data_IF_756300485998
#
_entry.id   IF_756300485998
#
_cell.length_a   1.000
_cell.length_b   1.000
_cell.length_c   1.000
_cell.angle_alpha   90.00
_cell.angle_beta   90.00
_cell.angle_gamma   90.00
#
_symmetry.space_group_name_H-M   'P 1'
#
loop_
_entity.id
_entity.type
_entity.pdbx_description
1 polymer ?
#
# COMPACT_ATOMS: atom_id res chain seq x y z
N UNK A 1 -12.85 -18.53 13.62
CA UNK A 1 -14.06 -19.30 12.71
C UNK A 1 -13.96 -20.38 12.42
N UNK A 2 -12.90 -21.72 12.59
CA UNK A 2 -13.34 -23.38 12.49
C UNK A 2 -13.57 -23.22 13.89
N UNK A 3 -12.57 -22.99 15.04
CA UNK A 3 -12.81 -22.99 16.54
C UNK A 3 -14.13 -22.72 17.02
N UNK A 4 -14.48 -21.80 16.55
CA UNK A 4 -16.24 -21.20 17.16
C UNK A 4 -16.64 -21.77 16.59
N UNK A 5 -16.68 -22.45 15.28
CA UNK A 5 -17.82 -23.36 14.31
C UNK A 5 -17.58 -24.50 15.45
N UNK A 6 -16.25 -25.39 16.14
CA UNK A 6 -16.73 -26.30 16.78
C UNK A 6 -17.15 -26.12 18.01
N UNK A 7 -17.23 -24.94 18.67
CA UNK A 7 -17.73 -24.83 19.76
C UNK A 7 -19.27 -25.03 19.66
N UNK A 8 -20.02 -24.09 18.10
CA UNK A 8 -21.13 -23.99 18.03
C UNK A 8 -21.58 -25.45 18.32
N UNK A 9 -20.99 -25.95 17.25
CA UNK A 9 -21.77 -27.58 17.40
C UNK A 9 -21.65 -28.30 18.71
N UNK A 10 -20.35 -28.29 19.22
CA UNK A 10 -20.17 -28.61 20.91
C UNK A 10 -21.77 -28.65 21.28
N UNK A 11 -21.59 -26.87 21.08
CA UNK A 11 -22.74 -26.64 22.29
C UNK A 11 -24.44 -27.13 22.20
N UNK A 12 -24.36 -26.86 20.37
CA UNK A 12 -25.76 -27.29 19.89
C UNK A 12 -26.12 -29.09 20.45
N UNK A 13 -24.90 -30.29 20.83
CA UNK A 13 -24.97 -31.27 20.61
C UNK A 13 -25.28 -31.42 22.31
N UNK A 14 -24.63 -30.58 23.30
CA UNK A 14 -24.56 -30.29 25.10
C UNK A 14 -26.24 -29.81 25.22
N UNK A 15 -27.00 -29.19 23.91
CA UNK A 15 -28.40 -28.67 24.45
C UNK A 15 -29.00 -29.44 24.05
N UNK A 16 -28.87 -30.41 23.19
CA UNK A 16 -29.81 -31.42 22.40
C UNK A 16 -29.49 -32.58 23.31
N UNK A 17 -28.39 -33.12 24.34
CA UNK A 17 -28.39 -34.15 25.24
C UNK A 17 -29.08 -33.61 26.67
N UNK A 18 -29.10 -32.46 27.00
CA UNK A 18 -30.13 -31.76 27.61
C UNK A 18 -31.30 -31.52 27.47
N UNK A 19 -31.76 -31.37 26.14
CA UNK A 19 -33.42 -31.79 26.03
C UNK A 19 -33.72 -33.38 26.08
N UNK A 20 -33.04 -34.38 25.51
CA UNK A 20 -33.34 -35.61 25.62
C UNK A 20 -33.37 -36.10 27.42
N UNK A 21 -32.63 -35.10 28.17
CA UNK A 21 -32.91 -36.14 29.81
C UNK A 21 -33.66 -35.17 30.06
N UNK A 22 -34.10 -34.12 29.95
CA UNK A 22 -35.20 -33.25 30.45
C UNK A 22 -36.81 -33.11 29.96
N UNK A 23 -37.04 -34.18 29.64
CA UNK A 23 -38.51 -33.93 29.00
C UNK A 23 -39.49 -33.99 29.87
N UNK A 24 -39.28 -33.33 30.91
CA UNK A 24 -40.55 -32.59 31.95
C UNK A 24 -41.32 -31.67 31.11
N UNK A 25 -42.68 -31.64 31.72
CA UNK A 25 -43.49 -30.27 31.11
C UNK A 25 -44.09 -29.60 32.33
N UNK A 26 -44.32 -28.30 31.68
CA UNK A 26 -44.96 -27.44 32.81
C UNK A 26 -45.75 -26.49 32.22
N UNK A 27 -46.88 -25.66 33.06
CA UNK A 27 -47.95 -25.20 32.54
C UNK A 27 -46.96 -23.02 32.80
N UNK A 28 -46.85 -22.92 31.19
CA UNK A 28 -46.32 -21.14 31.63
C UNK A 28 -47.71 -20.55 31.29
N UNK A 29 -47.76 -19.73 32.22
CA UNK A 29 -48.54 -18.06 31.77
C UNK A 29 -47.64 -17.31 31.94
N UNK A 30 -48.16 -16.36 30.72
CA UNK A 30 -47.09 -15.09 29.98
C UNK A 30 -48.30 -14.34 29.53
N UNK A 31 -48.09 -13.25 30.08
CA UNK A 31 -49.34 -12.43 30.22
C UNK A 31 -51.03 -12.78 30.65
N UNK A 32 -51.84 -12.73 29.35
CA UNK A 32 -53.01 -13.57 29.47
C UNK A 32 -53.19 -15.19 28.86
N UNK A 33 -52.04 -15.22 28.48
CA UNK A 33 -52.04 -16.27 27.46
C UNK A 33 -51.43 -17.67 28.48
N UNK A 34 -52.28 -18.52 28.16
CA UNK A 34 -51.85 -19.90 29.23
C UNK A 34 -51.34 -21.04 28.12
N UNK A 35 -50.39 -21.26 28.38
CA UNK A 35 -49.58 -22.70 27.47
C UNK A 35 -49.01 -23.79 28.71
N UNK A 36 -49.84 -24.54 28.04
CA UNK A 36 -50.12 -26.30 28.79
C UNK A 36 -48.98 -26.93 28.39
N UNK A 37 -48.58 -27.57 29.14
CA UNK A 37 -47.60 -29.17 28.70
C UNK A 37 -46.20 -27.91 28.56
N UNK A 38 -45.73 -26.94 28.54
CA UNK A 38 -44.73 -26.56 27.60
C UNK A 38 -43.43 -27.66 28.14
N UNK A 39 -42.75 -28.46 27.10
CA UNK A 39 -41.37 -29.18 27.53
C UNK A 39 -40.04 -28.49 28.24
N UNK A 40 -39.87 -28.95 29.23
CA UNK A 40 -38.63 -27.71 30.23
C UNK A 40 -37.48 -27.34 29.24
N UNK A 41 -37.22 -28.12 28.45
CA UNK A 41 -36.52 -27.66 27.35
C UNK A 41 -36.45 -26.87 26.28
N UNK A 42 -37.66 -26.46 25.85
CA UNK A 42 -37.78 -25.74 24.81
C UNK A 42 -37.69 -24.38 25.22
N UNK A 43 -37.52 -23.17 26.60
CA UNK A 43 -36.90 -22.11 26.57
C UNK A 43 -35.21 -21.85 26.74
N UNK A 44 -34.48 -23.36 26.58
CA UNK A 44 -33.66 -23.53 26.74
C UNK A 44 -32.77 -23.39 25.41
N UNK A 45 -33.76 -24.14 24.84
CA UNK A 45 -33.14 -24.19 22.79
C UNK A 45 -33.52 -23.67 22.51
N UNK A 46 -34.76 -22.39 22.46
CA UNK A 46 -35.16 -21.44 22.30
C UNK A 46 -33.62 -20.14 21.97
N UNK A 47 -33.40 -19.98 23.06
CA UNK A 47 -32.20 -18.87 23.72
C UNK A 47 -31.07 -19.59 22.94
N UNK A 48 -30.97 -20.81 23.14
CA UNK A 48 -29.46 -21.16 22.41
C UNK A 48 -29.62 -21.17 20.83
N UNK A 49 -31.01 -21.21 20.10
CA UNK A 49 -31.19 -21.16 18.78
C UNK A 49 -30.72 -19.79 18.42
N UNK A 50 -31.33 -18.36 19.10
CA UNK A 50 -31.17 -17.40 19.23
C UNK A 50 -29.73 -16.62 19.07
N UNK A 51 -29.05 -16.77 20.25
CA UNK A 51 -27.77 -16.72 20.55
C UNK A 51 -27.07 -17.21 19.56
N UNK A 52 -27.13 -18.66 19.51
CA UNK A 52 -25.78 -19.09 18.27
C UNK A 52 -26.43 -18.70 16.77
N UNK A 53 -27.48 -18.26 16.46
CA UNK A 53 -27.85 -17.46 15.53
C UNK A 53 -27.09 -16.28 15.04
N UNK A 54 -27.51 -15.30 15.75
CA UNK A 54 -26.80 -14.18 16.42
C UNK A 54 -25.14 -14.21 15.99
N UNK A 55 -24.77 -15.11 16.70
CA UNK A 55 -23.34 -15.30 16.35
C UNK A 55 -22.91 -15.79 15.06
N UNK A 56 -23.41 -16.81 14.43
CA UNK A 56 -23.46 -17.14 13.51
C UNK A 56 -23.04 -16.08 12.21
N UNK A 57 -24.72 -15.66 12.02
CA UNK A 57 -24.89 -14.05 11.35
C UNK A 57 -23.68 -13.17 11.37
N UNK A 58 -23.27 -12.76 13.04
CA UNK A 58 -21.88 -11.72 13.26
C UNK A 58 -21.06 -12.30 12.37
N UNK A 59 -20.74 -13.88 12.48
CA UNK A 59 -19.30 -14.34 11.80
C UNK A 59 -19.20 -14.31 10.61
N UNK A 60 -20.33 -14.38 9.91
CA UNK A 60 -20.70 -14.14 8.76
C UNK A 60 -20.53 -13.00 7.83
N UNK A 61 -20.91 -11.98 8.47
CA UNK A 61 -20.87 -10.54 8.84
C UNK A 61 -19.54 -10.13 8.75
N UNK A 62 -18.48 -10.51 10.17
CA UNK A 62 -17.45 -10.48 10.03
C UNK A 62 -16.09 -10.63 8.83
N UNK A 63 -16.46 -12.11 8.69
CA UNK A 63 -15.75 -12.79 7.90
C UNK A 63 -15.74 -12.24 6.84
N UNK A 64 -16.95 -11.71 5.86
CA UNK A 64 -17.15 -11.15 4.77
C UNK A 64 -16.54 -9.61 4.68
N UNK A 65 -16.41 -9.25 5.84
CA UNK A 65 -15.76 -7.66 5.94
C UNK A 65 -14.41 -7.62 5.80
N UNK A 66 -13.62 -8.75 6.85
CA UNK A 66 -12.30 -9.01 6.63
C UNK A 66 -11.80 -9.08 4.87
N UNK A 67 -12.92 -10.67 4.67
CA UNK A 67 -12.53 -11.33 3.59
C UNK A 67 -12.12 -10.51 2.58
N UNK A 68 -12.99 -9.18 2.40
CA UNK A 68 -13.23 -8.08 1.33
C UNK A 68 -12.00 -7.39 1.17
N UNK A 69 -11.51 -6.84 2.56
CA UNK A 69 -10.19 -5.74 3.04
C UNK A 69 -8.96 -6.72 2.25
N UNK A 70 -8.53 -7.94 2.85
CA UNK A 70 -7.79 -9.03 2.50
C UNK A 70 -7.93 -9.41 1.25
N UNK A 71 -9.14 -9.52 0.82
CA UNK A 71 -9.25 -9.92 -1.42
C UNK A 71 -8.71 -8.65 -2.23
N UNK A 72 -8.98 -7.25 -1.57
CA UNK A 72 -8.45 -6.17 -2.02
C UNK A 72 -7.36 -5.56 -1.83
N UNK A 73 -7.05 -5.99 -0.65
CA UNK A 73 -5.17 -5.99 -0.40
C UNK A 73 -4.30 -7.15 -1.56
N UNK A 74 -4.99 -7.56 -2.03
CA UNK A 74 -4.16 -8.77 -2.67
C UNK A 74 -4.30 -8.47 -4.26
N UNK A 75 -5.19 -7.86 -4.40
CA UNK A 75 -5.26 -7.39 -5.59
C UNK A 75 -4.79 -5.83 -5.77
N UNK A 76 -4.45 -5.39 -5.01
CA UNK A 76 -3.58 -4.09 -4.93
C UNK A 76 -2.06 -3.90 -5.30
N UNK A 77 -2.16 -5.40 -4.43
CA UNK A 77 -0.34 -6.10 -4.40
C UNK A 77 0.25 -6.18 -5.56
N UNK A 78 -1.10 -7.14 -6.32
CA UNK A 78 -0.51 -7.39 -7.81
C UNK A 78 -0.49 -6.39 -8.36
N UNK A 79 -1.41 -5.30 -8.83
CA UNK A 79 -1.37 -4.51 -9.78
C UNK A 79 0.14 -3.40 -9.30
N UNK A 80 0.41 -3.40 -8.39
CA UNK A 80 1.40 -2.66 -7.96
C UNK A 80 3.02 -3.22 -8.09
N UNK A 81 3.25 -4.37 -8.00
CA UNK A 81 4.16 -5.07 -8.62
C UNK A 81 3.97 -5.53 -10.20
N UNK A 82 3.15 -5.37 -10.96
CA UNK A 82 3.39 -5.43 -12.12
C UNK A 82 4.17 -3.89 -12.36
N UNK A 83 3.08 -2.59 -12.06
CA UNK A 83 3.70 -1.27 -12.31
C UNK A 83 5.30 -1.20 -12.18
N UNK A 84 5.43 -1.37 -10.89
CA UNK A 84 7.02 -1.59 -10.27
C UNK A 84 7.90 -2.62 -11.59
N UNK A 85 7.74 -3.59 -11.98
CA UNK A 85 8.43 -4.30 -13.28
C UNK A 85 8.61 -3.74 -14.06
N UNK A 86 7.53 -2.85 -14.60
CA UNK A 86 7.17 -2.08 -15.89
C UNK A 86 7.98 -1.21 -15.86
N UNK A 87 8.01 -0.18 -14.60
CA UNK A 87 8.72 0.94 -14.54
C UNK A 87 10.13 0.47 -14.21
N UNK A 88 10.88 -0.54 -13.72
CA UNK A 88 12.26 -1.27 -13.64
C UNK A 88 12.61 -1.30 -15.32
N UNK A 89 12.02 -1.80 -15.86
CA UNK A 89 12.28 -2.34 -17.22
C UNK A 89 12.35 -1.00 -18.16
N UNK A 90 11.19 0.59 -17.96
CA UNK A 90 11.53 1.16 -18.66
C UNK A 90 12.84 2.09 -17.90
N UNK A 91 13.00 2.00 -16.57
CA UNK A 91 14.33 2.86 -16.10
C UNK A 91 15.75 1.96 -17.16
N UNK A 92 15.96 0.75 -17.08
CA UNK A 92 16.53 -0.02 -17.92
C UNK A 92 16.66 0.54 -19.17
N UNK A 93 16.10 0.25 -20.03
CA UNK A 93 15.94 0.94 -21.25
C UNK A 93 16.13 2.27 -21.48
N UNK A 94 15.66 3.20 -20.39
CA UNK A 94 16.08 5.17 -20.95
C UNK A 94 17.70 4.76 -20.36
N UNK A 95 18.30 4.11 -19.65
CA UNK A 95 19.73 4.22 -19.48
C UNK A 95 20.52 3.90 -20.31
N UNK A 96 20.08 2.69 -20.97
CA UNK A 96 21.00 2.14 -22.41
C UNK A 96 20.77 3.55 -23.81
N UNK A 97 19.62 3.70 -23.82
CA UNK A 97 19.25 5.01 -24.68
C UNK A 97 20.28 5.75 -24.20
N UNK A 98 20.42 6.94 -23.29
CA UNK A 98 20.82 7.60 -22.77
C UNK A 98 22.33 7.26 -22.59
N UNK A 99 23.03 6.13 -22.28
CA UNK A 99 24.12 5.67 -22.93
C UNK A 99 24.82 5.88 -24.02
N UNK A 100 23.69 5.49 -24.98
CA UNK A 100 24.30 5.44 -26.54
C UNK A 100 23.99 6.90 -27.06
N UNK A 101 22.94 7.79 -26.29
CA UNK A 101 22.74 9.06 -26.97
C UNK A 101 24.20 9.73 -26.12
N UNK A 102 24.67 9.44 -25.10
CA UNK A 102 26.00 9.78 -24.81
C UNK A 102 27.35 9.35 -25.66
N UNK A 103 27.43 8.19 -25.83
CA UNK A 103 28.62 7.44 -26.95
C UNK A 103 28.45 8.06 -28.51
N UNK A 104 27.26 8.43 -29.06
CA UNK A 104 26.94 9.16 -30.14
C UNK A 104 27.71 10.64 -29.77
N UNK A 105 27.52 11.41 -28.95
CA UNK A 105 27.89 12.72 -28.44
C UNK A 105 28.94 12.86 -28.35
N UNK A 106 29.60 11.67 -27.26
CA UNK A 106 31.23 11.91 -27.50
C UNK A 106 32.29 11.54 -28.60
N UNK A 107 31.13 10.76 -29.32
CA UNK A 107 32.08 10.49 -30.78
C UNK A 107 31.71 11.14 -32.22
N UNK A 108 30.79 12.14 -31.86
CA UNK A 108 30.67 13.68 -32.40
C UNK A 108 31.86 14.70 -32.18
N UNK A 109 31.78 15.12 -30.81
CA UNK A 109 32.97 15.28 -29.90
C UNK A 109 34.54 15.15 -30.44
N UNK A 110 34.45 14.22 -30.38
CA UNK A 110 35.75 13.35 -30.82
C UNK A 110 36.07 13.61 -32.30
N UNK A 111 35.32 13.49 -33.23
CA UNK A 111 35.26 13.94 -34.81
C UNK A 111 35.36 15.79 -35.05
N UNK A 112 34.53 16.51 -33.79
CA UNK A 112 34.98 17.80 -33.55
C UNK A 112 36.42 18.09 -33.59
N UNK A 113 37.06 17.42 -32.79
CA UNK A 113 38.20 17.83 -32.22
C UNK A 113 39.59 16.93 -32.63
N UNK A 114 39.05 16.25 -33.77
CA UNK A 114 40.17 15.98 -34.46
C UNK A 114 39.89 16.97 -35.34
N UNK A 115 38.88 17.31 -36.15
CA UNK A 115 38.73 18.25 -36.95
C UNK A 115 39.72 19.49 -36.81
N UNK A 116 39.33 20.28 -35.46
CA UNK A 116 39.62 20.74 -34.67
C UNK A 116 41.20 21.01 -34.88
N UNK A 117 41.90 19.76 -34.20
CA UNK A 117 43.42 19.23 -34.21
C UNK A 117 44.44 19.10 -35.69
N UNK A 118 42.89 19.24 -36.27
CA UNK A 118 43.10 18.36 -38.09
C UNK A 118 43.35 20.51 -38.64
N UNK A 119 42.37 21.18 -38.29
CA UNK A 119 43.03 23.11 -38.60
C UNK A 119 43.36 23.64 -37.82
N UNK A 120 43.92 23.21 -36.33
CA UNK A 120 44.74 24.11 -35.85
C UNK A 120 46.50 23.26 -36.09
N UNK A 121 46.84 21.75 -36.21
CA UNK A 121 47.80 21.25 -37.43
C UNK A 121 48.05 22.02 -38.26
N UNK A 122 47.25 22.37 -39.23
CA UNK A 122 46.99 23.59 -40.19
C UNK A 122 47.60 25.17 -40.31
N UNK A 123 46.71 25.47 -39.19
CA UNK A 123 47.51 26.58 -38.77
C UNK A 123 48.28 26.93 -37.80
N UNK A 124 49.21 26.06 -37.36
CA UNK A 124 50.08 25.68 -36.54
C UNK A 124 51.65 25.68 -37.15
N UNK A 125 51.57 26.03 -39.04
CA UNK A 125 52.40 26.37 -39.86
C UNK A 125 53.00 28.14 -40.10
N UNK A 126 51.80 28.63 -39.13
CA UNK A 126 52.57 30.36 -39.24
C UNK A 126 52.21 30.62 -37.50
N UNK A 127 52.62 31.69 -37.43
CA UNK A 127 53.04 32.49 -35.96
C UNK A 127 54.31 31.37 -35.02
N UNK A 128 54.81 30.81 -34.98
CA UNK A 128 56.08 31.24 -33.94
C UNK A 128 56.67 32.28 -33.13
N UNK A 129 55.94 32.59 -32.51
CA UNK A 129 56.92 33.77 -31.52
C UNK A 129 56.42 33.33 -29.94
N UNK A 130 57.66 33.37 -29.17
CA UNK A 130 57.25 32.88 -27.63
C UNK A 130 57.55 34.77 -26.65
N UNK A 131 56.38 34.43 -25.82
CA UNK A 131 56.55 35.72 -24.67
C UNK A 131 55.49 35.31 -23.63
N UNK A 132 56.54 34.99 -22.31
CA UNK A 132 56.24 35.68 -20.71
C UNK A 132 55.07 35.17 -20.35
N UNK A 133 55.55 34.12 -19.34
CA UNK A 133 54.89 33.46 -18.07
C UNK A 133 54.51 34.43 -16.89
N UNK A 134 53.57 34.82 -16.40
CA UNK A 134 53.33 35.54 -15.29
C UNK A 134 52.34 35.13 -13.92
N UNK A 135 53.18 34.39 -13.31
CA UNK A 135 52.46 33.57 -12.29
C UNK A 135 52.01 35.06 -11.78
N UNK A 136 50.52 34.72 -11.39
CA UNK A 136 49.71 35.29 -9.82
C UNK A 136 49.10 34.21 -9.54
N UNK A 137 49.52 33.42 -8.35
CA UNK A 137 48.82 32.48 -7.60
C UNK A 137 48.17 33.21 -6.77
N UNK A 138 46.59 33.32 -6.38
CA UNK A 138 45.54 33.37 -5.28
C UNK A 138 44.77 32.05 -5.15
N UNK A 139 44.20 31.56 -4.14
CA UNK A 139 43.43 30.30 -4.01
C UNK A 139 42.33 30.84 -3.73
N UNK A 140 40.95 30.98 -5.14
CA UNK A 140 39.65 30.90 -4.48
C UNK A 140 39.12 30.00 -4.14
N UNK A 141 39.17 29.63 -3.06
CA UNK A 141 38.08 28.43 -2.17
C UNK A 141 37.05 27.70 -3.58
N UNK A 142 37.30 26.63 -3.44
CA UNK A 142 36.26 25.74 -3.67
C UNK A 142 35.14 25.42 -3.12
N UNK A 143 33.97 26.76 -3.41
CA UNK A 143 32.85 26.51 -2.84
C UNK A 143 31.79 25.68 -4.04
N UNK A 144 31.80 24.86 -3.39
CA UNK A 144 31.05 23.33 -3.37
C UNK A 144 29.63 24.02 -3.07
N UNK A 145 29.12 24.34 -5.10
CA UNK A 145 27.75 23.80 -5.14
C UNK A 145 27.54 22.31 -5.17
N UNK A 146 27.41 21.54 -3.57
CA UNK A 146 26.97 21.05 -3.24
C UNK A 146 25.86 20.83 -2.33
N UNK A 147 24.86 21.78 -2.26
CA UNK A 147 23.97 22.09 -1.56
C UNK A 147 22.51 22.55 -1.58
N UNK A 148 21.91 22.43 -2.80
CA UNK A 148 21.26 22.78 -3.19
C UNK A 148 19.70 21.48 -3.34
N UNK A 149 20.06 20.44 -2.77
CA UNK A 149 18.99 19.81 -2.90
C UNK A 149 18.59 18.76 -1.60
N UNK A 150 18.69 19.54 -0.54
CA UNK A 150 18.17 19.48 0.60
C UNK A 150 16.78 20.20 1.20
N UNK A 151 15.80 19.65 0.44
CA UNK A 151 14.60 20.18 1.19
C UNK A 151 13.20 19.85 -0.08
N UNK A 152 13.35 18.62 -0.46
CA UNK A 152 11.96 18.22 -1.23
C UNK A 152 10.94 17.40 -0.13
N UNK A 153 9.72 18.13 0.07
CA UNK A 153 9.55 17.99 1.47
C UNK A 153 8.88 15.94 1.06
N UNK A 154 8.63 15.25 2.02
CA UNK A 154 8.31 13.93 1.94
C UNK A 154 7.35 13.81 1.38
N UNK A 155 7.24 12.78 0.16
CA UNK A 155 6.11 12.75 -0.83
C UNK A 155 4.92 12.29 0.55
N UNK A 156 4.35 13.14 0.75
CA UNK A 156 2.68 13.12 1.81
C UNK A 156 1.74 12.02 0.87
N UNK A 157 1.68 11.29 0.89
CA UNK A 157 0.41 10.31 0.14
C UNK A 157 -0.91 10.70 0.56
N UNK A 158 -1.60 11.13 -1.20
CA UNK A 158 -2.48 11.97 -1.24
C UNK A 158 -3.55 11.51 -0.31
N UNK A 159 -4.27 11.99 0.81
CA UNK A 159 -5.07 11.38 1.42
C UNK A 159 -6.36 10.75 0.77
N UNK A 160 -6.62 9.68 1.10
CA UNK A 160 -7.90 8.62 0.50
C UNK A 160 -9.01 9.01 0.39
N UNK A 161 -10.21 8.72 0.07
CA UNK A 161 -11.36 9.33 -0.04
C UNK A 161 -11.98 9.07 1.49
N UNK A 162 -11.77 7.83 2.16
CA UNK A 162 -11.92 7.75 3.33
C UNK A 162 -11.70 8.42 4.60
N UNK A 163 -10.15 9.07 4.49
CA UNK A 163 -9.50 10.06 5.24
C UNK A 163 -10.36 11.20 4.84
N UNK A 164 -10.47 11.61 4.05
CA UNK A 164 -11.65 12.90 3.20
C UNK A 164 -12.66 13.72 4.33
N UNK A 165 -13.72 12.18 4.02
CA UNK A 165 -15.07 11.57 4.75
C UNK A 165 -14.69 11.80 6.48
N UNK A 166 -13.83 11.02 6.59
CA UNK A 166 -13.79 11.20 8.26
C UNK A 166 -13.10 12.27 8.80
N UNK A 167 -12.55 13.36 7.97
CA UNK A 167 -12.23 14.80 8.26
C UNK A 167 -13.23 15.80 8.84
N UNK A 168 -13.85 15.42 7.00
CA UNK A 168 -15.56 16.52 7.12
C UNK A 168 -16.41 15.88 8.39
N UNK A 169 -16.64 15.01 8.97
CA UNK A 169 -17.39 14.41 10.06
C UNK A 169 -16.55 14.52 11.52
N UNK A 170 -15.43 14.80 11.66
CA UNK A 170 -14.43 15.54 12.93
C UNK A 170 -14.36 16.78 13.02
N UNK A 171 -14.55 17.74 11.88
CA UNK A 171 -14.28 18.93 11.88
C UNK A 171 -13.23 18.84 12.25
N UNK A 172 -12.14 18.49 11.59
CA UNK A 172 -10.93 18.75 11.70
C UNK A 172 -10.66 19.35 9.71
N UNK A 173 -10.44 20.80 9.28
CA UNK A 173 -10.00 20.91 7.97
C UNK A 173 -8.57 20.04 7.97
N UNK A 174 -8.82 19.19 6.84
CA UNK A 174 -7.03 19.10 6.44
C UNK A 174 -6.55 20.94 5.55
N UNK A 175 -5.95 21.18 6.23
CA UNK A 175 -5.02 22.36 6.06
C UNK A 175 -3.89 22.21 4.78
N UNK A 176 -5.08 22.96 4.34
CA UNK A 176 -4.12 24.32 2.73
C UNK A 176 -2.99 23.05 2.27
N UNK A 177 -3.42 23.28 0.71
CA UNK A 177 -2.79 23.25 -0.21
C UNK A 177 -1.11 24.44 -0.30
#
# INVERSE_FOLDING_TARGET
>A
MILFLILLIIAAAAVGIYASENAGTHNVTLWQWQWSAVPDWVPVVVTAAVIGGLFLLYMLYSGMVHGVRVGSMRRRVTTRESTIVDLRRENQRLREENARARSELRGMDRGVAATSDRNAAAASERDTMPAYEDTSREPATAETTADRSRTAPPFRSRPTFGERVRAFFTGREPAGY
#
